data_IF_247921255188
#
_entry.id   IF_247921255188
#
_cell.length_a   1.000
_cell.length_b   1.000
_cell.length_c   1.000
_cell.angle_alpha   90.00
_cell.angle_beta   90.00
_cell.angle_gamma   90.00
#
_symmetry.space_group_name_H-M   'P 1'
#
loop_
_entity.id
_entity.type
_entity.pdbx_description
1 polymer ?
#
# COMPACT_ATOMS: atom_id res chain seq x y z
N UNK A 1 1.70 52.30 31.98
CA UNK A 1 1.77 51.35 30.54
C UNK A 1 0.62 50.41 30.90
N UNK A 2 -0.08 50.44 29.79
CA UNK A 2 -1.91 49.02 30.30
C UNK A 2 -1.33 47.86 29.36
N UNK A 3 -1.06 46.86 29.56
CA UNK A 3 -0.68 46.11 29.03
C UNK A 3 -2.07 45.09 28.51
N UNK A 4 -1.70 45.51 27.38
CA UNK A 4 -2.93 44.36 26.20
C UNK A 4 -2.32 42.90 26.08
N UNK A 5 -2.79 42.31 27.06
CA UNK A 5 -2.92 40.92 26.62
C UNK A 5 -4.04 40.47 25.76
N UNK A 6 -3.46 40.17 24.54
CA UNK A 6 -4.76 39.99 23.36
C UNK A 6 -4.32 38.33 23.54
N UNK A 7 -5.41 37.94 23.96
CA UNK A 7 -5.65 35.98 24.21
C UNK A 7 -5.72 35.63 22.68
N UNK A 8 -4.79 35.50 22.11
CA UNK A 8 -4.95 34.83 20.60
C UNK A 8 -5.71 33.14 20.23
N UNK A 9 -6.81 33.26 20.43
CA UNK A 9 -7.14 31.69 20.44
C UNK A 9 -7.92 31.25 19.21
N UNK A 10 -6.70 30.96 18.67
CA UNK A 10 -6.31 30.41 17.21
C UNK A 10 -6.83 28.79 17.48
N UNK A 11 -7.89 28.45 17.95
CA UNK A 11 -8.41 27.20 17.56
C UNK A 11 -8.79 26.60 16.32
N UNK A 12 -7.90 26.00 15.65
CA UNK A 12 -7.53 25.11 14.48
C UNK A 12 -8.72 24.08 14.39
N UNK A 13 -9.76 25.01 13.43
CA UNK A 13 -10.48 23.81 12.38
C UNK A 13 -10.20 23.04 11.38
N UNK A 14 -8.96 22.25 11.93
CA UNK A 14 -8.77 21.58 10.78
C UNK A 14 -9.60 21.12 10.05
N UNK A 15 -9.79 20.97 8.62
CA UNK A 15 -10.60 20.73 8.21
C UNK A 15 -10.60 19.28 8.32
N UNK A 16 -11.99 18.50 8.64
CA UNK A 16 -12.39 17.38 8.23
C UNK A 16 -12.46 16.95 6.52
N UNK A 17 -11.43 16.95 5.85
CA UNK A 17 -11.32 16.76 4.49
C UNK A 17 -11.55 15.75 4.61
N UNK A 18 -12.92 14.57 4.53
CA UNK A 18 -13.33 13.65 4.25
C UNK A 18 -12.32 12.95 3.15
N UNK A 19 -10.82 12.35 3.33
CA UNK A 19 -10.26 11.59 2.56
C UNK A 19 -10.90 10.57 1.79
N UNK A 20 -11.19 10.84 0.36
CA UNK A 20 -11.72 9.61 -0.10
C UNK A 20 -10.95 8.44 -0.34
N UNK A 21 -10.94 7.39 0.83
CA UNK A 21 -10.17 6.30 0.34
C UNK A 21 -10.12 5.75 -0.49
N UNK A 22 -9.21 6.02 -1.54
CA UNK A 22 -8.93 5.80 -3.00
C UNK A 22 -7.86 4.64 -2.56
N UNK A 23 -8.02 3.06 -2.84
CA UNK A 23 -7.37 2.56 -2.58
C UNK A 23 -5.71 2.60 -3.60
N UNK A 24 -4.45 2.88 -2.59
CA UNK A 24 -3.87 3.00 -2.82
C UNK A 24 -3.22 1.82 -3.97
N UNK A 25 -2.37 2.12 -5.03
CA UNK A 25 -1.04 1.26 -6.06
C UNK A 25 -0.30 1.53 -5.94
N UNK A 26 0.51 -0.15 -5.76
CA UNK A 26 2.03 0.63 -4.97
C UNK A 26 2.57 -0.66 -5.88
N UNK A 27 3.92 -0.38 -7.11
CA UNK A 27 4.49 -1.52 -7.72
C UNK A 27 5.71 -1.56 -7.02
N UNK A 28 6.27 -2.70 -7.20
CA UNK A 28 7.82 -3.12 -6.56
C UNK A 28 8.13 -4.37 -6.96
N UNK A 29 9.00 -5.12 -6.81
CA UNK A 29 9.94 -6.13 -6.57
C UNK A 29 9.81 -7.03 -5.18
N UNK A 30 8.94 -8.21 -5.22
CA UNK A 30 8.98 -8.90 -4.30
C UNK A 30 9.97 -9.27 -3.66
N UNK A 31 10.09 -8.88 -2.05
CA UNK A 31 11.43 -9.70 -1.30
C UNK A 31 10.80 -10.74 -0.95
N UNK A 32 9.86 -11.10 -0.15
CA UNK A 32 9.29 -11.97 0.16
C UNK A 32 7.57 -11.96 0.68
N UNK A 33 6.81 -13.58 0.40
CA UNK A 33 6.06 -13.55 0.31
C UNK A 33 5.49 -14.68 1.25
N UNK A 34 4.48 -15.02 2.08
CA UNK A 34 3.67 -15.82 2.66
C UNK A 34 1.66 -15.95 2.70
N UNK A 35 1.86 -16.72 1.71
CA UNK A 35 0.68 -16.81 1.44
C UNK A 35 -0.53 -17.52 2.84
N UNK A 36 0.19 -18.17 3.76
CA UNK A 36 -0.33 -18.58 4.80
C UNK A 36 -0.45 -18.12 5.67
N UNK A 37 -0.17 -16.68 6.25
CA UNK A 37 0.11 -15.83 7.56
C UNK A 37 -0.71 -14.57 5.99
N UNK A 38 -0.60 -14.34 4.79
CA UNK A 38 -1.19 -12.86 3.84
C UNK A 38 0.17 -11.78 4.34
N UNK A 39 1.58 -12.27 4.21
CA UNK A 39 2.15 -11.17 4.57
C UNK A 39 2.45 -11.14 2.84
N UNK A 40 2.97 -9.88 1.80
CA UNK A 40 4.10 -9.20 1.35
C UNK A 40 4.40 -8.20 1.43
N UNK A 41 6.15 -8.52 0.89
CA UNK A 41 7.09 -7.43 1.53
C UNK A 41 7.80 -7.16 -0.09
N UNK A 42 7.78 -5.80 -0.02
CA UNK A 42 8.66 -5.30 -1.29
C UNK A 42 10.22 -4.87 -0.86
N UNK A 43 10.78 -4.79 -2.07
CA UNK A 43 11.95 -4.35 -2.02
C UNK A 43 12.31 -3.28 -1.05
N UNK A 44 11.15 -2.48 -1.36
CA UNK A 44 11.35 -0.91 -0.84
C UNK A 44 10.78 -1.07 0.50
N UNK A 45 10.92 -2.14 0.90
CA UNK A 45 10.56 -2.50 2.76
C UNK A 45 9.62 -2.05 3.14
N UNK A 46 8.26 -1.92 2.16
CA UNK A 46 6.64 -2.22 2.85
C UNK A 46 6.45 -3.58 2.59
N UNK A 47 5.70 -3.26 3.97
CA UNK A 47 5.13 -5.10 4.15
C UNK A 47 3.12 -4.69 3.90
N UNK A 48 2.61 -5.49 3.16
CA UNK A 48 1.50 -5.32 3.15
C UNK A 48 0.51 -6.85 3.92
N UNK A 49 -0.47 -6.67 4.76
CA UNK A 49 -0.96 -7.68 5.29
C UNK A 49 -2.41 -7.70 4.61
N UNK A 50 -2.76 -9.39 3.89
CA UNK A 50 -3.92 -9.39 3.43
C UNK A 50 -4.70 -10.42 4.02
N UNK A 51 -6.02 -9.87 4.14
CA UNK A 51 -6.89 -10.58 4.61
C UNK A 51 -6.82 -11.66 4.41
N UNK A 52 -7.46 -11.93 2.54
CA UNK A 52 -7.31 -13.40 2.04
C UNK A 52 -5.65 -13.59 1.50
N UNK A 53 -4.87 -14.64 2.04
CA UNK A 53 -3.45 -15.18 1.39
C UNK A 53 -3.63 -15.89 0.49
N UNK A 54 -4.73 -16.06 -0.64
CA UNK A 54 -4.95 -17.01 -1.72
C UNK A 54 -4.86 -15.43 -3.19
N UNK A 55 -4.99 -14.68 -2.17
CA UNK A 55 -4.90 -13.86 -3.00
C UNK A 55 -2.46 -13.33 -4.10
N UNK A 56 -2.35 -13.93 -3.07
CA UNK A 56 -0.57 -14.12 -2.78
C UNK A 56 -0.39 -15.12 -3.06
N UNK A 57 -1.10 -16.38 -4.11
CA UNK A 57 -0.87 -17.78 -4.46
C UNK A 57 0.06 -17.15 -6.12
N UNK A 58 0.58 -18.17 -6.80
CA UNK A 58 1.22 -17.72 -7.92
C UNK A 58 2.13 -16.69 -7.75
N UNK A 59 3.07 -15.70 -6.73
CA UNK A 59 3.53 -14.43 -6.68
C UNK A 59 4.81 -15.35 -6.11
N UNK A 60 6.05 -14.77 -6.41
CA UNK A 60 7.27 -15.34 -6.09
C UNK A 60 8.34 -14.07 -5.84
N UNK A 61 9.43 -14.09 -4.75
CA UNK A 61 10.42 -13.33 -4.50
C UNK A 61 11.17 -13.27 -5.81
N UNK A 62 11.42 -12.07 -5.75
CA UNK A 62 12.14 -11.43 -7.31
C UNK A 62 11.00 -10.82 -8.32
N UNK A 63 9.57 -11.14 -7.99
CA UNK A 63 8.88 -10.78 -9.22
C UNK A 63 8.32 -8.95 -9.23
N UNK A 64 8.04 -8.50 -10.55
CA UNK A 64 7.67 -7.28 -10.39
C UNK A 64 6.17 -7.24 -10.01
N UNK A 65 5.46 -6.68 -9.40
CA UNK A 65 4.09 -6.86 -8.79
C UNK A 65 3.24 -5.80 -8.48
N UNK A 66 2.34 -5.15 -8.49
CA UNK A 66 1.37 -3.75 -8.09
C UNK A 66 0.54 -4.35 -6.86
N UNK A 67 0.71 -3.73 -6.12
CA UNK A 67 -0.17 -4.47 -4.79
C UNK A 67 -1.14 -3.07 -4.72
N UNK A 68 -2.61 -3.62 -4.68
CA UNK A 68 -3.67 -2.47 -4.63
C UNK A 68 -3.67 -2.11 -2.94
N UNK A 69 -3.47 -1.60 -2.22
CA UNK A 69 -3.57 -1.14 -0.65
C UNK A 69 -4.40 0.04 -0.08
N UNK A 70 -5.05 -0.23 1.19
CA UNK A 70 -5.20 0.63 2.12
C UNK A 70 -4.27 0.65 3.37
N UNK A 71 -3.54 1.65 3.54
CA UNK A 71 -2.46 1.94 4.22
C UNK A 71 -1.44 0.65 4.12
N UNK A 72 -1.47 -0.15 5.26
CA UNK A 72 -0.72 -1.30 5.51
C UNK A 72 -2.02 -3.11 4.91
N UNK A 73 -2.83 -2.36 4.58
CA UNK A 73 -3.90 -3.25 4.29
C UNK A 73 -3.88 -4.13 2.84
N UNK A 74 -3.58 -5.24 2.24
CA UNK A 74 -3.65 -5.55 1.27
C UNK A 74 -5.19 -6.03 0.49
N UNK A 75 -5.25 -5.18 -0.32
CA UNK A 75 -6.38 -5.47 -1.05
C UNK A 75 -6.24 -6.69 -2.27
N UNK A 76 -5.68 -6.63 -2.83
CA UNK A 76 -5.22 -7.37 -3.93
C UNK A 76 -3.80 -7.23 -4.63
N UNK A 77 -3.05 -7.97 -4.98
CA UNK A 77 -1.69 -8.18 -5.64
C UNK A 77 -2.39 -8.70 -7.07
N UNK A 78 -1.53 -8.25 -8.16
CA UNK A 78 -1.50 -8.56 -9.47
C UNK A 78 0.56 -8.24 -10.12
N UNK A 79 0.19 -8.93 -11.38
CA UNK A 79 1.89 -9.16 -12.02
C UNK A 79 1.80 -7.78 -12.76
N UNK A 80 2.89 -6.82 -12.55
CA UNK A 80 2.95 -5.44 -12.95
C UNK A 80 3.18 -5.81 -14.54
N UNK A 81 3.38 -6.47 -15.05
CA UNK A 81 3.79 -6.93 -16.44
C UNK A 81 3.44 -8.21 -17.08
N UNK A 82 2.26 -8.40 -17.56
CA UNK A 82 1.53 -9.83 -18.02
C UNK A 82 2.20 -10.11 -19.29
N UNK A 83 2.67 -9.19 -19.99
CA UNK A 83 3.42 -9.27 -21.40
C UNK A 83 4.30 -9.96 -21.31
N UNK A 84 5.14 -10.23 -20.43
CA UNK A 84 6.43 -11.34 -20.31
C UNK A 84 5.76 -12.75 -20.14
N UNK A 85 5.02 -13.23 -19.54
CA UNK A 85 4.65 -14.59 -19.26
C UNK A 85 4.39 -15.30 -20.13
N UNK A 86 3.32 -14.71 -21.45
CA UNK A 86 2.81 -15.32 -22.42
C UNK A 86 4.29 -15.75 -23.59
N UNK A 87 5.16 -14.84 -23.63
CA UNK A 87 6.09 -15.34 -24.58
C UNK A 87 7.46 -16.22 -24.42
N UNK A 88 7.18 -16.90 -23.28
CA UNK A 88 8.51 -17.92 -23.10
C UNK A 88 8.17 -19.51 -23.30
N UNK A 89 7.00 -19.37 -24.51
CA UNK A 89 6.54 -20.72 -25.21
C UNK A 89 6.68 -20.04 -26.62
N UNK A 90 8.15 -20.42 -27.26
CA UNK A 90 8.26 -20.67 -28.42
C UNK A 90 9.76 -21.30 -28.73
#
# INVERSE_FOLDING_TARGET
MRNLILAAASVAFLATGATAFAAEQTQGTVTSVNASTGTLTLQGGQTFQFANGKQLLGIYPGQAVGVSHNGSEGLGAFTANPARADNSKG
#
